data_IF_761529519659
#
_entry.id   IF_761529519659
#
_cell.length_a   1.000
_cell.length_b   1.000
_cell.length_c   1.000
_cell.angle_alpha   90.00
_cell.angle_beta   90.00
_cell.angle_gamma   90.00
#
_symmetry.space_group_name_H-M   'P 1'
#
loop_
_entity.id
_entity.type
_entity.pdbx_description
1 polymer ?
#
# COMPACT_ATOMS: atom_id res chain seq x y z
N UNK A 1 9.68 -16.59 14.35
CA UNK A 1 9.78 -15.17 14.69
C UNK A 1 8.63 -14.74 15.77
N UNK A 2 7.47 -13.82 14.64
CA UNK A 2 6.24 -13.59 15.21
C UNK A 2 5.81 -15.07 17.05
N UNK A 3 5.98 -16.24 16.51
CA UNK A 3 5.58 -17.08 17.95
C UNK A 3 6.47 -16.78 18.98
N UNK A 4 7.95 -16.33 18.41
CA UNK A 4 8.64 -15.73 19.92
C UNK A 4 8.37 -14.76 20.83
N UNK A 5 8.12 -14.22 19.92
CA UNK A 5 7.32 -12.35 20.62
C UNK A 5 5.95 -12.67 21.38
N UNK A 6 5.19 -13.86 20.66
CA UNK A 6 4.09 -13.97 21.66
C UNK A 6 4.34 -14.52 23.33
N UNK A 7 5.49 -15.41 22.66
CA UNK A 7 5.90 -15.89 24.45
C UNK A 7 6.00 -15.16 25.32
N UNK A 8 6.70 -13.78 24.90
CA UNK A 8 7.68 -12.79 25.72
C UNK A 8 6.29 -11.78 26.26
N UNK A 9 5.34 -11.84 25.38
CA UNK A 9 3.90 -10.78 25.60
C UNK A 9 3.49 -10.67 26.93
N UNK A 10 3.57 -11.12 27.49
CA UNK A 10 2.99 -11.32 28.99
C UNK A 10 3.72 -10.64 30.14
N UNK A 11 5.86 -10.43 29.68
CA UNK A 11 6.17 -9.25 30.47
C UNK A 11 6.62 -8.03 29.63
N UNK A 12 5.64 -7.54 28.70
CA UNK A 12 6.53 -6.64 28.09
C UNK A 12 5.04 -5.51 28.00
N UNK A 13 5.40 -3.89 28.29
CA UNK A 13 4.53 -2.59 28.47
C UNK A 13 3.68 -3.08 26.25
N UNK A 14 2.76 -2.35 26.64
CA UNK A 14 2.61 -2.20 25.16
C UNK A 14 2.84 -1.22 24.12
N UNK A 15 3.57 -0.10 24.44
CA UNK A 15 5.01 0.89 24.08
C UNK A 15 5.70 -0.17 23.87
N UNK A 16 6.62 -0.90 24.59
CA UNK A 16 7.70 -1.62 24.43
C UNK A 16 7.44 -2.91 23.19
N UNK A 17 6.44 -3.28 23.05
CA UNK A 17 5.46 -3.92 22.41
C UNK A 17 5.60 -3.02 20.67
N UNK A 18 4.78 -2.03 20.68
CA UNK A 18 4.35 -1.68 19.98
C UNK A 18 5.91 -1.16 19.10
N UNK A 19 7.25 -0.37 19.65
CA UNK A 19 8.63 -0.58 19.30
C UNK A 19 8.79 -1.80 18.58
N UNK A 20 8.82 -2.68 19.64
CA UNK A 20 9.38 -4.31 19.05
C UNK A 20 8.97 -4.32 17.55
N UNK A 21 7.53 -4.56 17.37
CA UNK A 21 6.77 -4.94 16.19
C UNK A 21 7.49 -3.73 15.32
N UNK A 22 7.30 -2.75 15.44
CA UNK A 22 7.71 -1.44 14.59
C UNK A 22 9.03 -1.86 13.83
N UNK A 23 9.97 -1.77 14.79
CA UNK A 23 11.25 -2.19 14.25
C UNK A 23 11.76 -3.36 13.62
N UNK A 24 10.72 -4.84 13.88
CA UNK A 24 11.12 -5.56 13.32
C UNK A 24 10.25 -5.89 11.84
N UNK A 25 9.07 -5.85 12.32
CA UNK A 25 7.81 -6.07 10.56
C UNK A 25 7.74 -4.69 10.27
N UNK A 26 6.83 -3.36 11.01
CA UNK A 26 6.38 -2.48 10.07
C UNK A 26 7.81 -1.92 9.35
N UNK A 27 8.53 -1.55 9.69
CA UNK A 27 10.07 -0.98 9.24
C UNK A 27 10.10 -1.27 7.95
N UNK A 28 10.12 -2.91 7.61
CA UNK A 28 10.17 -3.77 6.49
C UNK A 28 9.19 -3.50 5.22
N UNK A 29 7.83 -3.66 6.27
CA UNK A 29 6.64 -3.80 5.50
C UNK A 29 6.53 -2.37 4.65
N UNK A 30 6.91 -1.19 5.46
CA UNK A 30 6.97 -0.02 5.08
C UNK A 30 8.35 0.48 3.73
N UNK A 31 9.25 -0.15 4.33
CA UNK A 31 10.48 0.62 3.14
C UNK A 31 9.89 0.09 1.86
N UNK A 32 9.44 -0.91 0.98
CA UNK A 32 9.04 -1.51 -0.22
C UNK A 32 7.76 -1.34 -0.53
N UNK A 33 6.82 -1.04 0.47
CA UNK A 33 5.06 -0.91 -0.05
C UNK A 33 4.92 -0.67 -1.47
N UNK A 34 5.44 0.27 -1.81
CA UNK A 34 4.62 0.72 -3.36
C UNK A 34 5.46 -0.26 -4.74
N UNK A 35 6.50 -0.78 -4.19
CA UNK A 35 6.96 -2.26 -5.09
C UNK A 35 5.99 -3.47 -4.86
N UNK A 36 4.84 -3.58 -3.72
CA UNK A 36 4.33 -4.43 -3.42
C UNK A 36 2.88 -3.92 -5.15
N UNK A 37 2.60 -3.44 -5.41
CA UNK A 37 1.78 -3.28 -6.73
C UNK A 37 1.86 -3.88 -7.23
N UNK A 38 0.89 -4.51 -7.83
CA UNK A 38 0.42 -5.59 -8.96
C UNK A 38 0.88 -6.81 -8.54
N UNK A 39 1.25 -7.32 -7.52
CA UNK A 39 1.29 -9.15 -6.37
C UNK A 39 -0.10 -9.55 -6.86
N UNK A 40 -0.10 -10.28 -6.93
CA UNK A 40 -0.85 -11.54 -7.19
C UNK A 40 -1.80 -11.55 -5.38
N UNK A 41 -3.26 -11.37 -5.21
CA UNK A 41 -3.47 -11.55 -3.93
C UNK A 41 -3.10 -12.62 -3.07
N UNK A 42 -2.90 -13.83 -3.49
CA UNK A 42 -2.17 -15.26 -2.84
C UNK A 42 -1.09 -14.38 -1.99
N UNK A 43 0.32 -13.69 -2.55
CA UNK A 43 1.19 -13.51 -2.00
C UNK A 43 1.00 -12.33 -1.08
N UNK A 44 -0.11 -11.17 -1.42
CA UNK A 44 -0.19 -10.24 -0.47
C UNK A 44 -0.76 -10.87 0.94
N UNK A 45 -1.64 -11.91 1.08
CA UNK A 45 -2.27 -12.51 2.40
C UNK A 45 -0.83 -13.08 3.00
N UNK A 46 -0.22 -13.51 2.81
CA UNK A 46 0.95 -13.22 3.71
C UNK A 46 1.32 -12.09 4.40
N UNK A 47 1.70 -10.96 3.88
CA UNK A 47 1.89 -9.65 4.05
C UNK A 47 0.60 -9.49 5.19
N UNK A 48 -1.00 -9.33 4.63
CA UNK A 48 -1.65 -9.36 5.49
C UNK A 48 -1.63 -9.80 6.96
N UNK A 49 -1.79 -11.82 6.99
CA UNK A 49 -1.57 -12.47 8.10
C UNK A 49 -0.52 -11.96 8.83
N UNK A 50 0.92 -11.37 8.61
CA UNK A 50 1.80 -10.81 9.37
C UNK A 50 1.42 -9.30 10.16
N UNK A 51 0.44 -8.99 9.06
CA UNK A 51 0.34 -7.12 9.72
C UNK A 51 -0.46 -7.43 10.54
N UNK A 52 -1.89 -8.76 11.03
CA UNK A 52 -3.36 -8.88 11.54
C UNK A 52 -2.55 -9.84 12.64
N UNK A 53 -1.24 -10.76 12.84
CA UNK A 53 -0.78 -11.45 13.80
C UNK A 53 -0.27 -10.30 14.48
N UNK A 54 0.38 -9.33 14.13
CA UNK A 54 1.35 -8.02 14.73
C UNK A 54 0.53 -6.91 15.41
N UNK A 55 -1.09 -6.47 14.89
CA UNK A 55 -1.48 -5.86 15.67
C UNK A 55 -2.90 -6.82 17.09
N UNK A 56 -2.69 -8.25 16.64
CA UNK A 56 -3.26 -9.29 17.46
C UNK A 56 -2.36 -9.02 18.70
N UNK A 57 -0.71 -8.68 18.71
CA UNK A 57 0.24 -9.20 19.46
C UNK A 57 0.60 -7.59 20.23
N UNK A 58 0.11 -6.72 20.03
CA UNK A 58 0.02 -5.49 20.08
C UNK A 58 -0.97 -5.40 21.31
N UNK A 59 -2.22 -5.18 20.65
CA UNK A 59 -3.26 -5.34 21.48
C UNK A 59 -3.89 -6.38 22.65
N UNK A 60 -3.25 -7.49 22.65
CA UNK A 60 -3.30 -8.58 23.67
C UNK A 60 -4.99 -9.32 23.13
N UNK A 61 -5.52 -8.90 22.44
CA UNK A 61 -7.04 -9.14 22.47
C UNK A 61 -6.76 -10.70 22.14
N UNK A 62 -7.90 -11.68 21.99
CA UNK A 62 -7.81 -12.78 21.74
C UNK A 62 -8.56 -13.00 20.13
N UNK A 63 -7.96 -14.35 19.98
CA UNK A 63 -7.91 -14.82 18.56
C UNK A 63 -9.57 -14.15 17.64
N UNK A 64 -10.22 -13.87 18.59
CA UNK A 64 -11.60 -13.96 18.09
C UNK A 64 -12.39 -12.53 18.17
N UNK A 65 -11.34 -11.76 18.13
CA UNK A 65 -11.83 -10.44 17.66
C UNK A 65 -11.78 -9.69 16.22
N UNK A 66 -12.80 -9.15 15.83
CA UNK A 66 -12.86 -8.59 14.77
C UNK A 66 -11.31 -7.84 13.87
N UNK A 67 -10.63 -8.39 12.84
CA UNK A 67 -9.87 -7.57 12.81
C UNK A 67 -9.27 -6.40 12.46
N UNK A 68 -10.80 -5.95 11.75
CA UNK A 68 -11.00 -4.09 11.49
C UNK A 68 -11.33 -3.43 12.34
N UNK A 69 -11.38 -3.87 13.65
CA UNK A 69 -11.91 -3.22 14.99
C UNK A 69 -10.24 -2.96 15.49
N UNK A 70 -9.24 -3.78 15.68
CA UNK A 70 -8.13 -3.91 16.17
C UNK A 70 -7.45 -2.81 15.51
N UNK A 71 -7.10 -2.92 14.08
CA UNK A 71 -6.75 -2.43 13.11
C UNK A 71 -7.07 -1.05 13.38
N UNK A 72 -8.66 -0.02 13.42
CA UNK A 72 -9.05 0.96 13.79
C UNK A 72 -8.48 1.26 15.03
N UNK A 73 -8.47 1.02 16.49
CA UNK A 73 -7.52 1.06 17.50
C UNK A 73 -6.37 1.50 17.62
N UNK A 74 -6.08 0.67 16.61
CA UNK A 74 -4.29 1.12 16.21
C UNK A 74 -4.03 2.11 15.45
N UNK A 75 -4.61 2.58 15.06
CA UNK A 75 -4.83 3.27 13.62
C UNK A 75 -4.05 3.33 12.24
N UNK A 76 -4.25 1.38 12.16
CA UNK A 76 -3.28 0.93 10.75
C UNK A 76 -4.49 0.86 9.49
N UNK A 77 -3.38 1.03 8.60
CA UNK A 77 -4.57 0.65 7.35
C UNK A 77 -4.25 -0.37 7.39
N UNK A 78 -5.08 -1.61 6.44
CA UNK A 78 -4.92 -3.08 5.67
C UNK A 78 -3.91 -2.49 4.88
N UNK A 79 -2.74 -3.65 4.51
CA UNK A 79 -2.32 -3.60 3.73
C UNK A 79 -2.04 -2.95 2.47
N UNK A 80 -3.02 -3.42 1.42
CA UNK A 80 -3.39 -2.88 0.43
C UNK A 80 -3.50 -1.88 0.42
N UNK A 81 -4.26 -0.98 1.26
CA UNK A 81 -4.56 0.28 1.06
C UNK A 81 -3.33 0.93 1.56
N UNK A 82 -2.22 0.40 2.28
CA UNK A 82 -0.88 0.88 2.65
C UNK A 82 0.06 1.30 1.31
N UNK A 83 -0.72 0.27 0.74
CA UNK A 83 0.30 0.10 -1.22
C UNK A 83 -0.19 1.07 -2.18
N UNK A 84 -1.29 0.80 -1.83
CA UNK A 84 -2.42 2.09 -2.47
C UNK A 84 -1.83 3.79 -2.12
N UNK A 85 -1.92 3.94 -0.69
CA UNK A 85 -1.24 5.00 -0.39
C UNK A 85 -0.10 5.84 -0.71
N UNK A 86 0.71 5.23 -0.37
CA UNK A 86 2.27 4.93 -0.71
C UNK A 86 2.58 5.01 -2.63
N UNK A 87 1.68 4.63 -3.12
CA UNK A 87 1.88 4.56 -4.76
C UNK A 87 1.42 6.15 -5.17
N UNK A 88 -0.07 6.50 -4.54
CA UNK A 88 -0.64 8.16 -4.31
C UNK A 88 0.61 9.20 -3.85
N UNK A 89 0.74 9.10 -2.85
CA UNK A 89 1.94 10.56 -2.36
C UNK A 89 3.06 10.57 -3.32
N UNK A 90 3.60 9.06 -3.97
CA UNK A 90 5.19 8.99 -4.87
C UNK A 90 4.31 9.52 -6.08
N UNK A 91 3.18 9.42 -6.10
CA UNK A 91 2.84 9.75 -7.52
C UNK A 91 2.60 11.23 -7.63
N UNK A 92 2.15 12.20 -6.06
CA UNK A 92 1.63 13.19 -6.12
C UNK A 92 2.79 14.30 -6.03
N UNK A 93 3.92 13.89 -5.05
CA UNK A 93 5.27 14.30 -4.73
C UNK A 93 5.96 14.52 -6.63
N UNK A 94 5.97 13.87 -7.27
CA UNK A 94 6.59 13.85 -8.80
C UNK A 94 5.76 14.54 -9.27
N UNK A 95 4.80 14.56 -9.45
CA UNK A 95 3.74 15.25 -10.25
C UNK A 95 4.59 17.19 -10.12
N UNK A 96 4.67 17.63 -8.75
CA UNK A 96 4.81 18.22 -8.04
C UNK A 96 6.08 18.58 -7.51
N UNK A 97 6.84 18.49 -8.05
CA UNK A 97 8.58 18.54 -7.96
C UNK A 97 8.88 18.52 -6.54
N UNK A 98 8.57 17.65 -5.43
CA UNK A 98 8.90 16.89 -4.40
C UNK A 98 9.67 15.86 -4.24
N UNK A 99 10.01 15.31 -5.74
CA UNK A 99 10.41 13.88 -5.61
C UNK A 99 11.79 13.98 -6.11
N UNK A 100 12.39 13.19 -5.76
CA UNK A 100 14.04 13.01 -6.54
C UNK A 100 13.91 13.09 -8.00
N UNK A 101 14.86 13.41 -8.99
CA UNK A 101 14.59 14.18 -10.11
C UNK A 101 14.71 12.50 -11.08
N UNK A 102 14.83 11.58 -10.82
CA UNK A 102 14.44 10.03 -11.29
C UNK A 102 13.24 9.93 -11.44
N UNK A 103 12.56 10.46 -10.30
CA UNK A 103 11.15 10.31 -10.32
C UNK A 103 10.06 11.02 -11.06
N UNK A 104 10.54 12.10 -10.56
CA UNK A 104 9.79 13.33 -11.61
C UNK A 104 10.20 13.07 -13.11
N UNK A 105 11.16 12.75 -13.62
CA UNK A 105 11.48 12.54 -14.89
C UNK A 105 10.40 11.64 -15.16
N UNK A 106 10.22 10.58 -14.53
CA UNK A 106 9.49 9.17 -15.13
C UNK A 106 8.17 9.54 -14.88
N UNK A 107 7.32 10.77 -14.42
CA UNK A 107 5.78 10.72 -14.21
C UNK A 107 6.02 12.36 -14.67
N UNK A 108 5.46 12.06 -15.91
CA UNK A 108 5.06 14.11 -16.95
C UNK A 108 3.12 13.52 -17.15
N UNK A 109 2.96 15.34 -17.12
CA UNK A 109 1.25 15.30 -17.60
C UNK A 109 1.39 15.63 -18.57
N UNK A 110 0.30 14.66 -18.94
CA UNK A 110 -0.10 14.88 -20.84
C UNK A 110 -0.14 16.07 -21.16
N UNK A 111 0.20 16.85 -22.11
CA UNK A 111 0.04 17.79 -22.70
C UNK A 111 -1.32 18.11 -23.06
N UNK A 112 -2.23 19.30 -23.52
CA UNK A 112 -3.67 19.10 -23.53
C UNK A 112 -4.35 18.62 -24.75
N UNK A 113 -3.14 18.40 -26.07
CA UNK A 113 -3.35 18.25 -27.18
C UNK A 113 -3.52 16.13 -26.90
N UNK A 114 -4.68 15.74 -26.65
CA UNK A 114 -5.35 14.49 -26.49
C UNK A 114 -5.30 13.89 -27.39
N UNK A 115 -4.75 12.97 -28.40
CA UNK A 115 -5.30 11.88 -29.46
C UNK A 115 -5.91 10.75 -29.28
N UNK A 116 -6.70 10.64 -29.97
CA UNK A 116 -7.71 9.44 -29.59
C UNK A 116 -7.24 8.40 -29.17
N UNK A 117 -6.04 8.21 -28.97
CA UNK A 117 -5.46 6.84 -28.56
C UNK A 117 -4.91 6.98 -27.01
N UNK A 118 -5.32 8.36 -26.61
CA UNK A 118 -4.90 8.90 -25.17
C UNK A 118 -5.94 8.18 -24.28
N UNK A 119 -7.09 8.30 -24.92
CA UNK A 119 -8.23 7.58 -23.50
C UNK A 119 -8.70 8.87 -22.57
N UNK A 120 -8.92 8.51 -21.46
CA UNK A 120 -8.87 9.32 -19.91
C UNK A 120 -7.58 9.25 -19.38
N UNK A 121 -6.59 9.01 -20.03
CA UNK A 121 -5.18 9.00 -19.11
C UNK A 121 -4.58 10.30 -19.04
N UNK A 122 -4.83 11.59 -17.70
CA UNK A 122 -3.65 11.99 -17.84
C UNK A 122 -2.71 12.32 -17.40
N UNK A 123 -1.49 10.73 -17.14
CA UNK A 123 0.15 11.06 -17.64
C UNK A 123 0.15 9.76 -18.96
N UNK A 124 1.18 10.56 -18.60
CA UNK A 124 2.04 9.93 -20.03
C UNK A 124 2.63 8.34 -19.35
N UNK A 125 2.01 7.49 -20.41
CA UNK A 125 2.41 6.27 -20.25
C UNK A 125 3.63 5.96 -21.18
N UNK A 126 5.06 5.95 -20.17
CA UNK A 126 6.46 5.66 -20.57
C UNK A 126 5.67 4.37 -21.35
N UNK A 127 6.46 3.80 -22.70
CA UNK A 127 6.47 2.62 -23.59
C UNK A 127 7.85 2.03 -23.04
N UNK A 128 7.28 1.12 -22.53
CA UNK A 128 8.31 0.23 -21.96
C UNK A 128 9.05 -0.68 -23.17
N UNK A 129 10.00 -1.03 -23.65
CA UNK A 129 10.53 -1.74 -24.76
C UNK A 129 11.23 -2.90 -24.04
N UNK A 130 10.51 -3.86 -23.33
CA UNK A 130 11.08 -5.26 -22.88
C UNK A 130 10.51 -6.28 -23.83
N UNK A 131 11.52 -7.37 -23.82
CA UNK A 131 11.54 -8.76 -23.94
C UNK A 131 10.70 -9.11 -22.94
N UNK A 132 9.31 -9.57 -22.94
CA UNK A 132 8.51 -10.03 -21.81
C UNK A 132 9.21 -11.79 -21.83
N UNK A 133 9.26 -12.16 -20.60
CA UNK A 133 9.67 -13.73 -20.48
C UNK A 133 8.39 -13.91 -20.16
N UNK A 134 7.16 -14.34 -21.00
CA UNK A 134 6.34 -14.78 -21.09
C UNK A 134 4.90 -13.24 -21.37
N UNK A 135 4.56 -13.43 -22.75
CA UNK A 135 3.62 -12.04 -22.78
C UNK A 135 2.12 -12.79 -21.76
N UNK A 136 1.80 -11.48 -21.27
CA UNK A 136 0.46 -11.18 -20.56
C UNK A 136 0.16 -9.74 -20.54
N UNK A 137 -0.46 -9.42 -21.24
CA UNK A 137 -0.61 -7.84 -21.09
C UNK A 137 -1.46 -7.48 -20.07
N UNK A 138 -1.28 -6.39 -19.02
CA UNK A 138 -2.45 -5.95 -18.51
C UNK A 138 -2.04 -4.54 -17.28
N UNK A 139 -1.42 -3.84 -18.87
CA UNK A 139 -1.25 -2.02 -17.88
C UNK A 139 -3.17 -1.54 -17.91
N UNK A 140 -3.82 -2.12 -16.99
CA UNK A 140 -5.19 -1.88 -17.18
C UNK A 140 -5.66 -0.92 -16.29
N UNK A 141 -5.07 0.64 -16.82
CA UNK A 141 -5.33 1.91 -16.45
C UNK A 141 -5.54 2.61 -15.12
N UNK A 142 -5.02 3.64 -15.61
CA UNK A 142 -4.92 5.05 -15.11
C UNK A 142 -7.17 5.15 -14.11
N UNK A 143 -7.74 4.97 -15.28
CA UNK A 143 -9.09 5.02 -15.04
C UNK A 143 -9.52 3.69 -13.82
N UNK A 144 -9.30 2.61 -13.87
CA UNK A 144 -9.17 1.72 -12.46
C UNK A 144 -8.76 2.38 -11.62
N UNK A 145 -7.50 3.01 -11.22
CA UNK A 145 -6.71 3.77 -10.27
C UNK A 145 -7.67 4.80 -9.77
N UNK A 146 -8.19 5.49 -10.62
CA UNK A 146 -8.93 6.54 -10.42
C UNK A 146 -10.41 6.37 -9.96
N UNK A 147 -10.82 5.42 -10.55
CA UNK A 147 -12.03 4.78 -10.34
C UNK A 147 -11.88 3.99 -8.40
N UNK A 148 -10.97 3.63 -8.22
CA UNK A 148 -10.54 3.18 -6.91
C UNK A 148 -10.20 4.52 -6.11
N UNK A 149 -10.13 5.65 -5.92
CA UNK A 149 -9.50 6.63 -5.80
C UNK A 149 -10.73 7.45 -5.21
N UNK A 150 -11.91 8.05 -6.37
CA UNK A 150 -12.65 8.39 -5.89
C UNK A 150 -13.71 7.64 -5.47
N UNK A 151 -13.92 5.96 -5.23
CA UNK A 151 -14.79 5.33 -4.45
C UNK A 151 -13.90 5.56 -2.52
N UNK A 152 -12.75 5.42 -2.77
CA UNK A 152 -12.08 5.07 -1.36
C UNK A 152 -11.97 6.70 -0.69
N UNK A 153 -11.79 7.38 -1.19
CA UNK A 153 -11.82 8.88 -0.71
C UNK A 153 -13.64 9.56 -0.34
N UNK A 154 -14.37 9.09 -1.59
CA UNK A 154 -15.58 9.14 -1.02
C UNK A 154 -16.40 8.32 0.14
N UNK A 155 -15.74 6.96 0.53
CA UNK A 155 -16.10 6.11 1.64
C UNK A 155 -15.97 6.42 2.67
N UNK A 156 -14.64 6.80 2.72
CA UNK A 156 -13.66 7.37 4.07
C UNK A 156 -14.71 8.24 4.86
N UNK A 157 -14.63 9.53 3.82
CA UNK A 157 -15.38 10.54 4.14
C UNK A 157 -16.68 10.97 4.74
N UNK A 158 -17.46 10.25 3.75
CA UNK A 158 -18.81 10.12 4.17
C UNK A 158 -19.53 9.28 5.07
N UNK A 159 -18.79 8.19 5.57
CA UNK A 159 -19.35 7.19 6.54
C UNK A 159 -18.87 7.37 7.51
N UNK A 160 -18.74 8.72 8.80
CA UNK A 160 -19.01 8.34 9.61
C UNK A 160 -20.07 8.48 10.76
#
# INVERSE_FOLDING_TARGET
MLKNMFKIRCCINETAAKAGVHSMITSKLDYCNAILYGLPESTLKHFTRVQNLSAHFISQHGEYEHITQVLKQLHWLPVYQRICYKVLILTFKSLNGQAPTYLEGLMKRRPMKRTRVDGNNDLVIPTIKHKSFRGRSTCTNINAFKKFLEAFLFEEAYLQ
#
